data_IF_451291997502
#
_entry.id   IF_451291997502
#
_cell.length_a   1.000
_cell.length_b   1.000
_cell.length_c   1.000
_cell.angle_alpha   90.00
_cell.angle_beta   90.00
_cell.angle_gamma   90.00
#
_symmetry.space_group_name_H-M   'P 1'
#
loop_
_entity.id
_entity.type
_entity.pdbx_description
1 polymer ?
#
# COMPACT_ATOMS: atom_id res chain seq x y z
N UNK A 1 -2.39 -7.96 17.19
CA UNK A 1 -2.91 -7.61 16.66
C UNK A 1 -3.48 -7.73 15.83
N UNK A 2 -3.60 -7.85 15.34
CA UNK A 2 -3.85 -8.14 14.30
C UNK A 2 -5.00 -7.77 14.01
N UNK A 3 -5.36 -7.87 14.08
CA UNK A 3 -5.94 -8.00 13.68
C UNK A 3 -6.85 -7.74 13.54
N UNK A 4 -7.23 -7.62 13.18
CA UNK A 4 -7.84 -7.03 12.96
C UNK A 4 -8.05 -6.73 12.63
N UNK A 5 -8.62 -6.49 12.65
CA UNK A 5 -9.25 -6.23 12.34
C UNK A 5 -9.96 -6.50 12.62
N UNK A 6 -10.44 -6.71 12.61
CA UNK A 6 -10.74 -6.48 12.59
C UNK A 6 -11.57 -6.60 12.63
N UNK A 7 -11.67 -6.75 13.09
CA UNK A 7 -12.58 -6.83 13.25
C UNK A 7 -12.42 -7.88 12.99
N UNK A 8 -13.25 -7.78 14.01
CA UNK A 8 -13.13 -7.70 14.36
C UNK A 8 -13.73 -7.60 14.34
N UNK A 9 -13.92 -7.68 14.08
CA UNK A 9 -14.48 -6.91 14.20
C UNK A 9 -15.27 -7.43 14.46
N UNK A 10 -15.01 -7.27 14.80
CA UNK A 10 -16.40 -7.24 14.80
C UNK A 10 -17.28 -6.58 15.12
N UNK A 11 -16.77 -6.45 16.21
CA UNK A 11 -17.91 -6.00 17.23
C UNK A 11 -17.67 -4.82 17.39
N UNK A 12 -17.77 -4.60 18.14
CA UNK A 12 -17.32 -3.33 18.86
C UNK A 12 -17.06 -2.82 16.99
N UNK A 13 -17.93 -3.01 16.35
CA UNK A 13 -17.39 -3.22 14.95
C UNK A 13 -18.09 -1.77 14.70
N UNK A 14 -19.50 -1.82 15.23
CA UNK A 14 -19.89 -0.17 15.52
C UNK A 14 -19.60 1.00 15.64
N UNK A 15 -18.31 1.19 16.48
CA UNK A 15 -17.41 2.10 16.77
C UNK A 15 -16.84 2.43 16.46
N UNK A 16 -16.20 1.09 15.93
CA UNK A 16 -15.26 1.12 14.73
C UNK A 16 -15.16 2.43 13.49
N UNK A 17 -16.46 1.68 13.31
CA UNK A 17 -16.92 2.01 12.12
C UNK A 17 -17.14 3.40 11.87
N UNK A 18 -17.37 4.04 12.71
CA UNK A 18 -17.99 5.81 12.89
C UNK A 18 -16.37 6.01 13.19
N UNK A 19 -15.75 5.36 13.88
CA UNK A 19 -14.44 6.09 13.65
C UNK A 19 -13.46 6.10 12.42
N UNK A 20 -14.13 5.21 11.70
CA UNK A 20 -13.37 5.06 10.35
C UNK A 20 -13.82 6.43 9.45
N UNK A 21 -14.92 6.53 9.86
CA UNK A 21 -15.98 7.79 8.80
C UNK A 21 -14.87 9.21 9.60
N UNK A 22 -14.64 9.17 10.78
CA UNK A 22 -14.01 10.38 11.13
C UNK A 22 -12.32 10.69 10.72
N UNK A 23 -11.86 9.03 10.87
CA UNK A 23 -10.81 8.99 10.31
C UNK A 23 -10.41 9.03 9.11
N UNK A 24 -11.59 9.27 8.34
CA UNK A 24 -11.66 9.19 7.17
C UNK A 24 -11.53 8.23 6.07
N UNK A 25 -11.51 7.23 6.25
CA UNK A 25 -11.26 5.83 4.94
C UNK A 25 -10.05 4.75 5.06
N UNK A 26 -10.67 3.71 4.70
CA UNK A 26 -10.56 2.80 4.74
C UNK A 26 -9.39 2.56 3.24
N UNK A 27 -8.43 1.74 4.20
CA UNK A 27 -6.98 1.74 3.37
C UNK A 27 -7.39 0.38 2.56
N UNK A 28 -8.19 -0.62 2.15
CA UNK A 28 -8.44 -1.55 1.17
C UNK A 28 -9.45 -1.63 1.05
N UNK A 29 -10.23 -0.64 0.72
CA UNK A 29 -11.66 -1.22 0.17
C UNK A 29 -12.08 -2.24 -0.68
N UNK A 30 -12.65 -3.16 -0.97
CA UNK A 30 -13.24 -4.30 -2.21
C UNK A 30 -12.78 -3.49 -3.25
N UNK A 31 -13.21 -2.60 -3.64
CA UNK A 31 -12.80 -2.42 -5.01
C UNK A 31 -11.30 -1.67 -5.63
N UNK A 32 -10.94 -1.29 -4.47
CA UNK A 32 -9.63 -1.38 -4.22
C UNK A 32 -8.38 -2.86 -4.65
N UNK A 33 -9.06 -3.82 -3.72
CA UNK A 33 -8.19 -4.90 -3.82
C UNK A 33 -8.66 -5.35 -4.59
N UNK A 34 -9.62 -5.62 -5.43
CA UNK A 34 -9.79 -6.18 -6.89
C UNK A 34 -8.75 -5.82 -8.19
N UNK A 35 -8.66 -4.59 -7.62
CA UNK A 35 -7.58 -4.11 -9.09
C UNK A 35 -6.24 -4.56 -9.23
N UNK A 36 -6.11 -4.70 -7.48
CA UNK A 36 -4.52 -5.15 -6.98
C UNK A 36 -3.67 -6.25 -7.17
N UNK A 37 -2.80 -6.55 -8.57
CA UNK A 37 -2.10 -7.76 -8.68
C UNK A 37 -1.89 -8.54 -7.05
N UNK A 38 -1.71 -10.06 -7.56
CA UNK A 38 -1.43 -10.87 -6.18
C UNK A 38 0.43 -10.54 -6.20
N UNK A 39 0.89 -10.96 -4.89
CA UNK A 39 2.13 -10.48 -4.96
C UNK A 39 2.81 -11.35 -5.90
N UNK A 40 4.34 -11.04 -6.79
CA UNK A 40 5.10 -11.37 -7.63
C UNK A 40 4.22 -11.29 -8.95
N UNK A 41 3.43 -10.89 -9.15
CA UNK A 41 2.56 -10.79 -10.45
C UNK A 41 3.33 -9.93 -11.59
N UNK A 42 3.77 -8.93 -11.10
CA UNK A 42 4.67 -8.20 -11.17
C UNK A 42 6.40 -7.86 -11.52
N UNK A 43 6.76 -9.39 -10.44
CA UNK A 43 8.27 -9.56 -10.38
C UNK A 43 8.54 -9.78 -11.68
N UNK A 44 10.06 -9.14 -11.80
CA UNK A 44 10.67 -9.07 -12.98
C UNK A 44 10.80 -7.92 -13.65
N UNK A 45 9.59 -6.94 -13.40
CA UNK A 45 8.94 -5.63 -14.77
C UNK A 45 10.17 -4.63 -14.08
N UNK A 46 10.55 -4.85 -12.66
CA UNK A 46 11.44 -3.26 -12.53
C UNK A 46 11.16 -1.88 -12.39
N UNK A 47 10.97 -1.20 -13.19
CA UNK A 47 10.35 0.43 -13.31
C UNK A 47 8.98 -0.04 -14.42
N UNK A 48 8.64 -0.65 -14.59
CA UNK A 48 7.75 -1.37 -15.62
C UNK A 48 5.90 -1.07 -14.51
N UNK A 49 6.59 -1.95 -13.84
CA UNK A 49 5.85 -2.32 -12.99
C UNK A 49 4.65 -1.32 -12.31
N UNK A 50 3.36 -1.42 -12.03
CA UNK A 50 2.62 -0.17 -11.90
C UNK A 50 1.83 -0.63 -10.62
N UNK A 51 1.85 1.02 -9.90
CA UNK A 51 1.64 1.08 -8.86
C UNK A 51 0.12 1.54 -8.69
N UNK A 52 -0.82 0.46 -8.20
CA UNK A 52 -1.94 0.66 -8.29
C UNK A 52 -2.90 1.65 -7.51
N UNK A 53 -1.84 1.49 -6.13
CA UNK A 53 -2.18 2.47 -4.62
C UNK A 53 -1.38 3.06 -3.79
N UNK A 54 -1.63 4.39 -3.94
CA UNK A 54 -0.92 5.41 -3.11
C UNK A 54 -1.27 5.42 -1.98
N UNK A 55 -0.29 5.21 -0.69
CA UNK A 55 -0.51 5.69 0.73
C UNK A 55 0.54 6.78 1.18
N UNK A 56 -0.20 7.32 1.89
CA UNK A 56 0.79 8.34 2.50
C UNK A 56 0.24 9.17 4.01
N UNK A 57 1.57 9.36 4.57
CA UNK A 57 1.27 10.41 5.97
C UNK A 57 0.88 11.58 6.02
N UNK A 58 -0.12 12.21 6.00
CA UNK A 58 -0.86 13.53 6.36
C UNK A 58 0.29 14.33 6.42
N UNK A 59 0.87 14.12 7.71
CA UNK A 59 1.58 15.12 8.29
C UNK A 59 3.34 14.88 7.94
N UNK A 60 3.57 14.33 7.36
CA UNK A 60 4.81 13.45 7.25
C UNK A 60 4.97 13.73 5.56
N UNK A 61 6.53 12.80 5.53
CA UNK A 61 6.62 12.91 3.69
C UNK A 61 6.85 11.35 3.17
N UNK A 62 6.17 10.51 4.48
CA UNK A 62 6.56 9.16 3.73
C UNK A 62 5.15 8.55 2.85
N UNK A 63 5.57 7.82 1.83
CA UNK A 63 4.68 7.36 1.00
C UNK A 63 4.73 6.26 0.15
N UNK A 64 3.86 4.90 0.48
CA UNK A 64 3.90 3.92 -0.09
C UNK A 64 3.34 3.55 -1.45
N UNK A 65 4.11 3.35 -2.72
CA UNK A 65 3.19 3.34 -3.90
C UNK A 65 3.04 1.73 -3.88
N UNK A 66 2.16 1.25 -3.91
CA UNK A 66 1.71 -0.24 -4.02
C UNK A 66 1.56 -0.80 -5.58
N UNK A 67 2.10 -2.20 -5.51
CA UNK A 67 2.43 -2.16 -7.10
C UNK A 67 1.54 -3.98 -7.03
N UNK A 68 1.86 -4.67 -5.92
CA UNK A 68 1.26 -5.93 -5.53
C UNK A 68 0.64 -6.41 -3.98
N UNK A 69 -0.38 -7.51 -4.23
CA UNK A 69 -0.28 -7.64 -2.78
C UNK A 69 -1.11 -9.15 -2.59
N UNK A 70 -1.61 -9.74 -1.86
CA UNK A 70 -2.35 -10.92 -1.68
C UNK A 70 -2.29 -10.89 0.05
N UNK A 71 -3.68 -11.66 0.17
CA UNK A 71 -3.55 -12.06 1.79
C UNK A 71 -2.90 -12.91 2.50
N UNK A 72 -2.89 -12.80 3.96
CA UNK A 72 -2.14 -13.56 4.67
C UNK A 72 -3.36 -14.37 5.21
N UNK A 73 -3.20 -15.78 5.28
CA UNK A 73 -4.16 -16.61 6.11
C UNK A 73 -3.56 -17.68 7.52
N UNK A 74 -4.17 -17.60 8.12
CA UNK A 74 -4.12 -18.56 8.99
C UNK A 74 -4.03 -19.69 8.70
N UNK A 75 -3.68 -20.49 10.15
CA UNK A 75 -3.99 -22.31 9.17
C UNK A 75 -4.94 -22.61 9.21
N UNK A 76 -6.26 -21.97 9.37
CA UNK A 76 -7.69 -22.56 9.42
C UNK A 76 -8.08 -21.85 8.08
N UNK A 77 -7.41 -20.74 7.21
CA UNK A 77 -7.46 -20.59 6.11
C UNK A 77 -8.10 -19.31 6.29
N UNK A 78 -8.86 -18.62 7.51
CA UNK A 78 -9.15 -17.50 8.06
C UNK A 78 -7.73 -16.51 7.19
N UNK A 79 -8.25 -15.29 6.44
CA UNK A 79 -7.93 -14.51 6.41
C UNK A 79 -7.59 -13.14 7.54
N UNK A 80 -6.02 -12.99 7.83
CA UNK A 80 -5.82 -12.49 8.94
C UNK A 80 -4.69 -11.31 8.60
N UNK A 81 -4.47 -11.17 7.29
CA UNK A 81 -3.87 -9.47 7.38
C UNK A 81 -3.48 -9.57 5.61
N UNK A 82 -3.45 -8.82 5.44
CA UNK A 82 -2.69 -8.61 3.63
C UNK A 82 -1.33 -8.01 3.78
N UNK A 83 -0.67 -8.40 2.71
CA UNK A 83 0.65 -8.32 2.45
C UNK A 83 1.00 -7.57 1.21
N UNK A 84 1.55 -6.46 0.91
CA UNK A 84 1.70 -5.69 0.24
C UNK A 84 3.15 -5.72 -0.39
N UNK A 85 3.82 -5.14 -1.88
CA UNK A 85 5.00 -4.73 -2.01
C UNK A 85 4.93 -3.55 -2.94
N UNK A 86 6.16 -2.78 -2.84
CA UNK A 86 5.50 -1.44 -3.51
C UNK A 86 6.87 -0.85 -3.32
N UNK A 87 7.11 0.23 -4.05
CA UNK A 87 7.97 1.42 -3.38
C UNK A 87 7.48 2.54 -2.35
N UNK A 88 8.67 2.75 -1.69
CA UNK A 88 8.54 3.23 -0.04
C UNK A 88 9.54 4.43 -0.13
N UNK A 89 9.08 5.58 -0.27
CA UNK A 89 9.34 6.54 -0.41
C UNK A 89 9.52 7.21 1.34
N UNK A 90 10.79 7.03 2.26
CA UNK A 90 10.88 8.12 3.34
C UNK A 90 11.54 8.39 3.53
N UNK A 91 12.96 7.98 4.14
CA UNK A 91 14.02 8.32 4.01
C UNK A 91 14.24 8.16 3.10
N UNK A 92 14.56 7.52 2.43
CA UNK A 92 15.04 7.04 0.88
C UNK A 92 14.25 6.03 0.38
N UNK A 93 14.34 6.19 -0.73
CA UNK A 93 13.00 5.33 -1.13
C UNK A 93 13.53 3.79 -1.97
N UNK A 94 13.19 2.96 -1.79
CA UNK A 94 13.23 1.51 -1.56
C UNK A 94 12.03 0.48 -1.96
N UNK A 95 12.75 -0.60 -2.67
CA UNK A 95 11.06 -1.17 -2.47
C UNK A 95 10.77 -2.81 -1.52
N UNK A 96 9.69 -2.46 -1.18
CA UNK A 96 10.15 -3.31 0.00
C UNK A 96 8.07 -4.03 0.52
N UNK A 97 8.30 -4.51 0.98
CA UNK A 97 6.82 -5.18 1.91
C UNK A 97 6.03 -4.52 3.12
N UNK A 98 5.08 -4.71 3.37
CA UNK A 98 4.36 -3.52 4.00
C UNK A 98 3.28 -4.90 4.52
N UNK A 99 2.71 -5.07 5.59
CA UNK A 99 1.68 -5.51 6.07
C UNK A 99 0.57 -4.20 6.43
N UNK A 100 -0.78 -4.86 5.90
CA UNK A 100 -2.17 -3.90 5.92
C UNK A 100 -1.86 -3.41 7.31
N UNK A 101 -1.91 -4.45 8.21
CA UNK A 101 -1.93 -3.92 9.77
C UNK A 101 -0.73 -3.06 9.98
N UNK A 102 0.31 -3.24 9.28
CA UNK A 102 1.52 -2.08 9.69
C UNK A 102 0.87 -1.00 9.65
N UNK A 103 0.21 -0.49 7.83
CA UNK A 103 0.32 0.32 7.44
C UNK A 103 -1.23 1.47 8.57
N UNK A 104 -2.12 0.12 8.99
CA UNK A 104 -3.00 1.02 9.89
C UNK A 104 -2.30 1.28 11.04
N UNK A 105 -1.27 0.82 11.84
CA UNK A 105 -1.09 1.49 13.21
C UNK A 105 0.05 2.18 13.15
N UNK A 106 0.33 2.82 11.59
CA UNK A 106 1.14 3.85 11.98
C UNK A 106 0.29 5.19 12.49
N UNK A 107 1.40 6.21 12.94
CA UNK A 107 0.58 7.35 13.35
C UNK A 107 1.68 8.03 13.29
N UNK A 108 1.43 9.25 12.46
CA UNK A 108 2.04 10.31 11.75
C UNK A 108 2.30 11.23 13.18
N UNK A 109 3.14 12.38 12.77
CA UNK A 109 3.90 13.56 13.97
C UNK A 109 2.47 13.99 14.92
N UNK A 110 1.47 14.31 14.35
CA UNK A 110 0.48 14.83 14.87
C UNK A 110 -0.54 13.34 15.19
N UNK A 111 -0.17 12.59 15.24
CA UNK A 111 -1.13 11.50 15.83
C UNK A 111 -2.31 10.98 14.47
N UNK A 112 -1.66 11.79 13.44
CA UNK A 112 -2.88 11.12 12.21
C UNK A 112 -2.27 9.95 11.75
N UNK A 113 -3.43 9.32 11.10
CA UNK A 113 -3.13 8.04 10.41
C UNK A 113 -2.96 7.73 8.79
N UNK A 114 -2.31 6.71 8.80
CA UNK A 114 -2.17 6.91 6.81
C UNK A 114 -2.95 7.13 6.58
N UNK A 115 -3.18 7.78 5.00
CA UNK A 115 -4.37 7.78 4.15
C UNK A 115 -4.20 7.41 2.61
N UNK A 116 -4.77 7.10 2.49
CA UNK A 116 -4.94 6.48 0.95
C UNK A 116 -5.59 7.32 -0.15
N UNK A 117 -4.68 7.81 -0.93
CA UNK A 117 -4.73 9.01 -1.83
C UNK A 117 -5.92 8.51 -2.85
N UNK A 118 -6.94 9.10 -2.86
CA UNK A 118 -8.12 8.89 -3.32
C UNK A 118 -8.30 9.20 -4.69
N UNK A 119 -7.64 10.56 -5.24
CA UNK A 119 -7.38 10.47 -6.44
C UNK A 119 -5.90 9.87 -6.94
N UNK A 120 -5.48 9.00 -6.43
CA UNK A 120 -4.31 8.40 -7.73
C UNK A 120 -4.76 7.75 -8.65
N UNK A 121 -3.61 8.09 -9.28
CA UNK A 121 -4.19 7.02 -10.81
C UNK A 121 -2.95 6.28 -10.91
N UNK A 122 -2.95 4.82 -12.14
CA UNK A 122 -1.95 3.96 -11.59
C UNK A 122 -0.85 4.40 -12.31
N UNK A 123 0.46 4.35 -12.06
CA UNK A 123 1.69 4.80 -12.82
C UNK A 123 2.21 3.87 -12.62
N UNK A 124 3.62 3.70 -13.56
CA UNK A 124 4.92 2.85 -13.48
C UNK A 124 5.43 3.53 -12.44
N UNK A 125 6.40 2.69 -11.57
CA UNK A 125 7.64 2.76 -11.03
C UNK A 125 8.48 4.04 -11.37
N UNK A 126 8.58 3.49 -12.50
CA UNK A 126 9.90 4.46 -13.25
C UNK A 126 9.00 6.12 -13.38
N UNK A 127 8.06 5.91 -13.45
CA UNK A 127 7.18 7.63 -13.87
C UNK A 127 7.33 8.49 -12.15
N UNK A 128 7.19 7.32 -11.14
CA UNK A 128 7.13 7.88 -9.87
C UNK A 128 8.66 8.40 -9.42
N UNK A 129 9.74 7.14 -9.44
CA UNK A 129 11.35 7.37 -8.94
C UNK A 129 11.77 7.19 -10.35
N UNK A 130 12.37 7.61 -11.06
CA UNK A 130 13.21 7.77 -12.31
C UNK A 130 14.64 7.34 -11.98
N UNK A 131 14.89 8.17 -10.71
CA UNK A 131 15.95 7.60 -10.04
C UNK A 131 16.61 6.63 -10.33
N UNK A 132 15.71 5.65 -9.70
CA UNK A 132 15.36 4.49 -9.33
C UNK A 132 15.89 3.30 -10.12
N UNK A 133 15.05 4.21 -11.31
CA UNK A 133 14.75 3.13 -12.52
C UNK A 133 15.38 4.07 -13.94
N UNK A 134 16.84 4.13 -13.65
CA UNK A 134 17.21 4.54 -15.03
C UNK A 134 16.88 3.89 -16.46
N UNK A 135 15.70 4.44 -17.42
CA UNK A 135 16.01 3.98 -17.90
C UNK A 135 17.02 3.11 -19.26
N UNK A 136 16.94 1.75 -18.85
CA UNK A 136 17.95 1.11 -20.15
C UNK A 136 17.32 1.40 -21.38
N UNK A 137 15.87 1.74 -21.44
CA UNK A 137 16.12 2.60 -23.10
C UNK A 137 16.29 3.07 -23.25
N UNK A 138 16.26 4.33 -22.52
CA UNK A 138 17.38 5.42 -22.88
C UNK A 138 18.48 5.81 -23.16
N UNK A 139 18.98 4.11 -22.65
CA UNK A 139 20.60 3.84 -22.45
C UNK A 139 20.52 3.35 -23.80
N UNK A 140 19.43 2.27 -23.78
CA UNK A 140 19.46 1.46 -25.42
C UNK A 140 19.55 2.64 -26.44
N UNK A 141 18.56 3.23 -26.06
CA UNK A 141 18.41 4.93 -27.54
C UNK A 141 19.32 4.94 -27.50
N UNK A 142 20.58 5.60 -27.25
CA UNK A 142 21.55 6.21 -27.54
C UNK A 142 22.86 5.07 -27.33
N UNK A 143 22.60 3.38 -27.10
CA UNK A 143 23.63 3.23 -27.51
C UNK A 143 23.05 2.24 -29.07
#
# INVERSE_FOLDING_TARGET
RVVCIGGDTTVTADRRTANDRVRGMKLLPQEIRKILPPLYAQDGKGGKAIAYIKYFTPSSSWTWYITEGSPISDDSGKEVDFHFFGLVDGQDKELGYVALSELESVRGPMGLPIERDLWWKPKTLEEIAPEMFPSEERTEGQG
#
